data_IF_663574705316
#
_entry.id   IF_663574705316
#
_cell.length_a   1.000
_cell.length_b   1.000
_cell.length_c   1.000
_cell.angle_alpha   90.00
_cell.angle_beta   90.00
_cell.angle_gamma   90.00
#
_symmetry.space_group_name_H-M   'P 1'
#
loop_
_entity.id
_entity.type
_entity.pdbx_description
1 polymer ?
#
# COMPACT_ATOMS: atom_id res chain seq x y z
N UNK A 1 -13.66 17.10 -1.98
CA UNK A 1 -12.50 16.75 -2.26
C UNK A 1 -11.76 15.74 -3.31
N UNK A 2 -13.06 15.06 -3.71
CA UNK A 2 -12.80 14.61 -5.23
C UNK A 2 -13.37 15.54 -6.60
N UNK A 3 -12.95 15.93 -7.54
CA UNK A 3 -12.59 16.50 -8.55
C UNK A 3 -13.86 15.58 -9.15
N UNK A 4 -14.80 16.48 -9.41
CA UNK A 4 -15.91 15.54 -10.77
C UNK A 4 -15.05 15.19 -12.07
N UNK A 5 -15.46 14.08 -12.71
CA UNK A 5 -14.73 14.04 -13.78
C UNK A 5 -13.23 13.40 -13.64
N UNK A 6 -13.32 13.47 -12.68
CA UNK A 6 -11.14 12.73 -12.55
C UNK A 6 -11.40 11.27 -12.83
N UNK A 7 -10.13 11.34 -13.03
CA UNK A 7 -9.65 9.63 -13.49
C UNK A 7 -9.10 8.85 -12.53
N UNK A 8 -8.93 7.97 -12.11
CA UNK A 8 -8.41 7.46 -11.12
C UNK A 8 -7.83 5.58 -11.67
N UNK A 9 -6.73 5.59 -11.31
CA UNK A 9 -6.11 4.44 -11.73
C UNK A 9 -6.11 3.77 -10.28
N UNK A 10 -6.52 2.30 -9.67
CA UNK A 10 -7.13 1.87 -9.32
C UNK A 10 -5.89 0.66 -9.23
N UNK A 11 -4.73 0.31 -8.53
CA UNK A 11 -3.96 -0.67 -8.40
C UNK A 11 -4.27 -2.08 -7.96
N UNK A 12 -3.98 -2.69 -8.87
CA UNK A 12 -4.53 -4.32 -8.60
C UNK A 12 -2.94 -5.30 -8.54
N UNK A 13 -2.91 -5.82 -7.22
CA UNK A 13 -1.99 -6.94 -7.54
C UNK A 13 -2.24 -8.50 -7.32
N UNK A 14 -3.70 -8.52 -7.41
CA UNK A 14 -4.20 -9.96 -7.37
C UNK A 14 -4.64 -10.56 -6.57
N UNK A 15 -3.92 -9.80 -5.44
CA UNK A 15 -4.54 -9.95 -3.89
C UNK A 15 -5.81 -9.84 -3.25
N UNK A 16 -6.18 -10.23 -2.42
CA UNK A 16 -7.76 -9.57 -1.87
C UNK A 16 -7.87 -8.67 -1.66
N UNK A 17 -7.12 -7.91 -1.46
CA UNK A 17 -7.69 -6.38 -0.58
C UNK A 17 -7.70 -5.39 -1.98
N UNK A 18 -6.46 -5.73 -3.02
CA UNK A 18 -6.89 -5.06 -4.20
C UNK A 18 -7.92 -5.32 -4.68
N UNK A 19 -8.78 -6.67 -5.08
CA UNK A 19 -10.33 -6.63 -5.50
C UNK A 19 -11.06 -6.01 -4.43
N UNK A 20 -10.96 -5.96 -3.48
CA UNK A 20 -11.89 -5.61 -2.35
C UNK A 20 -11.99 -4.15 -2.79
N UNK A 21 -10.86 -3.27 -3.18
CA UNK A 21 -10.67 -1.86 -3.27
C UNK A 21 -11.59 -1.84 -4.22
N UNK A 22 -11.32 -2.42 -5.47
CA UNK A 22 -12.42 -2.12 -6.71
C UNK A 22 -13.77 -2.67 -6.69
N UNK A 23 -13.90 -3.51 -6.41
CA UNK A 23 -15.69 -3.62 -5.98
C UNK A 23 -15.96 -2.62 -5.51
N UNK A 24 -15.14 -2.02 -4.10
CA UNK A 24 -16.40 -0.84 -3.10
C UNK A 24 -15.85 -0.40 -4.39
N UNK A 25 -15.17 0.52 -5.05
CA UNK A 25 -14.91 1.97 -5.71
C UNK A 25 -15.91 1.87 -7.06
N UNK A 26 -16.05 0.28 -7.31
CA UNK A 26 -17.14 0.14 -8.80
C UNK A 26 -18.45 0.70 -7.89
N UNK A 27 -18.83 -0.19 -6.66
CA UNK A 27 -19.89 -0.25 -6.67
C UNK A 27 -20.78 1.37 -5.97
N UNK A 28 -19.22 2.15 -4.92
CA UNK A 28 -19.89 3.34 -5.07
C UNK A 28 -20.21 4.81 -6.24
N UNK A 29 -19.41 4.36 -7.48
CA UNK A 29 -19.15 4.82 -9.09
C UNK A 29 -20.77 4.50 -9.40
N UNK A 30 -21.32 3.01 -9.50
CA UNK A 30 -22.64 2.75 -9.97
C UNK A 30 -23.41 3.45 -9.39
N UNK A 31 -23.46 3.43 -8.09
CA UNK A 31 -24.35 4.46 -7.41
C UNK A 31 -24.37 5.95 -7.31
N UNK A 32 -23.39 6.12 -8.05
CA UNK A 32 -23.13 8.24 -8.51
C UNK A 32 -22.38 8.59 -6.95
N UNK A 33 -21.92 7.91 -6.13
CA UNK A 33 -22.03 8.63 -4.79
C UNK A 33 -19.95 8.56 -5.06
N UNK A 34 -19.26 8.45 -5.75
CA UNK A 34 -18.06 8.77 -6.52
C UNK A 34 -18.05 8.98 -7.74
N UNK A 35 -17.66 10.44 -8.07
CA UNK A 35 -18.28 10.78 -9.46
C UNK A 35 -16.69 11.06 -9.85
N UNK A 36 -16.00 9.82 -10.18
CA UNK A 36 -14.50 9.46 -10.70
C UNK A 36 -14.68 8.31 -11.75
N UNK A 37 -13.77 8.61 -13.14
CA UNK A 37 -13.30 7.28 -13.82
C UNK A 37 -12.55 6.31 -13.92
N UNK A 38 -13.10 4.96 -13.16
CA UNK A 38 -12.01 4.10 -12.51
C UNK A 38 -11.02 3.53 -13.85
N UNK A 39 -9.89 3.28 -13.62
CA UNK A 39 -9.23 2.68 -14.28
C UNK A 39 -8.18 1.56 -13.51
N UNK A 40 -8.58 0.50 -13.72
CA UNK A 40 -8.07 -0.60 -12.84
C UNK A 40 -6.48 -0.81 -13.59
N UNK A 41 -5.53 -1.01 -13.33
CA UNK A 41 -4.16 -1.13 -13.45
C UNK A 41 -3.58 -2.34 -12.73
N UNK A 42 -2.93 -2.97 -13.34
CA UNK A 42 -1.82 -3.66 -13.08
C UNK A 42 -0.51 -4.07 -13.62
N UNK A 43 1.00 -3.46 -13.22
CA UNK A 43 2.24 -3.99 -13.64
C UNK A 43 2.44 -5.32 -13.95
N UNK A 44 2.27 -6.30 -14.69
CA UNK A 44 2.68 -7.93 -14.66
C UNK A 44 4.50 -7.68 -14.88
N UNK A 45 4.89 -8.42 -13.31
CA UNK A 45 6.43 -8.07 -13.53
C UNK A 45 6.89 -9.36 -14.56
N UNK A 46 5.97 -10.46 -15.22
CA UNK A 46 6.85 -11.48 -15.42
C UNK A 46 7.26 -12.29 -14.05
N UNK A 47 6.59 -12.23 -13.10
CA UNK A 47 6.88 -13.24 -12.31
C UNK A 47 6.18 -14.98 -12.64
N UNK A 48 6.97 -15.68 -12.28
CA UNK A 48 6.93 -17.12 -12.48
C UNK A 48 5.69 -17.47 -11.95
N UNK A 49 4.63 -18.10 -12.80
CA UNK A 49 3.42 -18.95 -12.26
C UNK A 49 2.53 -17.97 -12.23
N UNK A 50 2.83 -16.10 -12.41
CA UNK A 50 1.17 -15.41 -12.27
C UNK A 50 0.76 -15.83 -13.71
N UNK A 51 -0.87 -16.01 -13.46
CA UNK A 51 -2.08 -16.61 -14.25
C UNK A 51 -2.17 -15.18 -15.06
N UNK A 52 -1.79 -15.08 -16.39
CA UNK A 52 -2.18 -13.99 -17.16
C UNK A 52 -3.28 -13.52 -17.23
N UNK A 53 -4.46 -14.47 -17.53
CA UNK A 53 -5.76 -14.58 -18.05
C UNK A 53 -6.92 -14.16 -16.66
N UNK A 54 -6.31 -14.55 -16.14
CA UNK A 54 -7.55 -14.65 -14.45
C UNK A 54 -7.83 -13.08 -14.55
N UNK A 55 -6.75 -11.76 -14.10
CA UNK A 55 -6.89 -10.86 -13.85
C UNK A 55 -7.73 -10.29 -14.82
N UNK A 56 -7.33 -9.92 -16.33
CA UNK A 56 -8.23 -9.27 -17.56
C UNK A 56 -9.53 -10.00 -17.75
N UNK A 57 -10.10 -11.37 -17.43
CA UNK A 57 -11.03 -12.03 -17.62
C UNK A 57 -12.11 -11.95 -16.47
N UNK A 58 -11.49 -11.47 -15.21
CA UNK A 58 -11.91 -11.09 -14.01
C UNK A 58 -12.87 -9.55 -14.28
N UNK A 59 -11.79 -8.53 -14.66
CA UNK A 59 -12.23 -7.10 -14.90
C UNK A 59 -13.31 -6.79 -16.45
N UNK A 60 -12.80 -7.95 -17.14
CA UNK A 60 -13.64 -7.62 -18.46
C UNK A 60 -15.18 -8.15 -18.38
N UNK A 61 -15.31 -8.99 -16.81
CA UNK A 61 -16.88 -9.34 -16.54
C UNK A 61 -17.34 -8.76 -15.49
N UNK A 62 -16.79 -7.44 -14.66
CA UNK A 62 -17.15 -6.74 -13.96
C UNK A 62 -17.30 -5.18 -14.73
N UNK A 63 -16.87 -5.18 -15.72
CA UNK A 63 -17.20 -4.52 -17.41
C UNK A 63 -16.24 -2.67 -16.59
N UNK A 64 -14.96 -3.13 -16.23
CA UNK A 64 -13.91 -2.04 -15.60
C UNK A 64 -13.21 -2.06 -16.83
N UNK A 65 -12.93 -0.72 -17.03
CA UNK A 65 -11.66 -0.71 -17.82
C UNK A 65 -10.54 -0.91 -17.05
N UNK A 66 -9.36 -1.10 -17.69
CA UNK A 66 -8.29 -1.91 -17.15
C UNK A 66 -7.26 -1.60 -18.24
N UNK A 67 -6.08 -1.55 -17.91
CA UNK A 67 -4.70 -1.90 -18.29
C UNK A 67 -3.95 -2.66 -17.41
N UNK A 68 -3.19 -3.91 -18.37
CA UNK A 68 -2.48 -4.85 -17.87
C UNK A 68 -1.33 -4.80 -18.86
N UNK A 69 0.05 -4.46 -18.40
CA UNK A 69 1.14 -4.16 -18.71
C UNK A 69 2.36 -4.89 -18.15
N UNK A 70 2.84 -6.19 -18.91
CA UNK A 70 4.02 -6.91 -18.72
C UNK A 70 4.94 -6.19 -18.86
N UNK A 71 6.09 -5.95 -17.80
CA UNK A 71 7.04 -5.31 -18.03
C UNK A 71 8.03 -6.64 -17.25
N UNK A 72 9.23 -7.16 -17.78
CA UNK A 72 9.95 -7.91 -16.68
C UNK A 72 10.54 -7.44 -16.05
N UNK A 73 10.40 -6.72 -15.07
CA UNK A 73 10.99 -6.42 -13.95
C UNK A 73 12.17 -7.12 -13.17
N UNK A 74 11.56 -8.78 -13.32
CA UNK A 74 11.99 -9.62 -12.11
C UNK A 74 13.38 -9.94 -13.21
N UNK A 75 13.27 -10.09 -14.09
CA UNK A 75 14.88 -10.45 -15.09
C UNK A 75 15.82 -8.98 -14.70
N UNK A 76 15.14 -7.92 -14.75
CA UNK A 76 16.40 -6.45 -14.39
C UNK A 76 16.91 -6.31 -12.88
N UNK A 77 15.44 -6.86 -11.88
CA UNK A 77 16.24 -6.98 -10.58
C UNK A 77 17.33 -8.33 -10.40
N UNK A 78 17.19 -9.28 -10.89
CA UNK A 78 18.02 -10.44 -10.67
C UNK A 78 19.58 -10.16 -11.90
N UNK A 79 19.36 -9.49 -12.30
CA UNK A 79 20.74 -9.15 -13.52
C UNK A 79 21.62 -7.94 -12.72
N UNK A 80 20.65 -6.78 -12.09
CA UNK A 80 21.12 -5.99 -10.90
C UNK A 80 21.86 -6.53 -9.94
N UNK A 81 21.40 -7.56 -9.01
CA UNK A 81 21.62 -7.94 -8.17
C UNK A 81 23.01 -9.01 -8.76
N UNK A 82 23.25 -9.79 -9.44
CA UNK A 82 24.30 -10.58 -9.87
C UNK A 82 25.77 -9.94 -10.30
N UNK A 83 25.51 -8.52 -10.98
CA UNK A 83 26.42 -7.47 -10.95
C UNK A 83 26.89 -6.95 -9.58
N UNK A 84 26.19 -6.85 -8.32
CA UNK A 84 26.30 -6.09 -7.24
C UNK A 84 27.07 -7.69 -6.24
N UNK A 85 27.10 -8.84 -6.67
CA UNK A 85 27.80 -9.96 -6.13
C UNK A 85 27.17 -10.32 -4.44
N UNK A 86 27.79 -11.48 -4.08
CA UNK A 86 26.97 -11.92 -2.94
C UNK A 86 26.43 -10.96 -1.60
N UNK A 87 27.01 -9.71 -1.79
CA UNK A 87 26.59 -8.72 -0.68
C UNK A 87 25.56 -8.18 -0.80
N UNK A 88 25.21 -8.20 -2.14
CA UNK A 88 23.54 -7.41 -2.18
C UNK A 88 22.34 -7.68 -1.37
N UNK A 89 22.04 -7.15 -0.56
CA UNK A 89 20.98 -8.08 0.56
C UNK A 89 19.84 -8.71 -0.33
N UNK A 90 19.12 -9.37 0.30
CA UNK A 90 17.73 -9.46 -0.15
C UNK A 90 16.52 -8.56 -0.21
N UNK A 91 17.23 -7.27 1.11
CA UNK A 91 16.61 -5.92 1.35
C UNK A 91 16.66 -5.28 -0.33
N UNK A 92 17.40 -4.69 -1.04
CA UNK A 92 17.92 -4.36 -1.75
C UNK A 92 17.46 -4.47 -3.21
N UNK A 93 16.91 -6.20 -3.67
CA UNK A 93 16.03 -6.60 -4.52
C UNK A 93 14.60 -6.05 -3.81
N UNK A 94 14.25 -6.13 -2.71
CA UNK A 94 12.67 -6.30 -2.34
C UNK A 94 12.46 -4.60 -2.63
N UNK A 95 13.48 -3.14 -2.48
CA UNK A 95 13.48 -1.83 -2.34
C UNK A 95 13.29 -1.89 -4.20
N UNK A 96 14.38 -2.53 -4.63
CA UNK A 96 14.18 -2.21 -6.53
C UNK A 96 13.12 -2.79 -7.13
N UNK A 97 12.44 -3.78 -6.56
CA UNK A 97 10.96 -4.17 -7.45
C UNK A 97 10.05 -3.39 -6.90
N UNK A 98 9.63 -3.24 -5.58
CA UNK A 98 8.87 -2.02 -5.20
C UNK A 98 8.82 -0.68 -6.20
N UNK A 99 9.92 -0.30 -5.93
CA UNK A 99 10.38 0.99 -6.90
C UNK A 99 10.25 1.19 -8.39
N UNK A 100 10.35 -0.18 -9.12
CA UNK A 100 9.96 -0.59 -10.08
C UNK A 100 8.64 -0.74 -10.44
N UNK A 101 8.02 -1.37 -9.57
CA UNK A 101 6.67 -1.90 -9.40
C UNK A 101 5.76 -0.24 -9.54
N UNK A 102 6.27 0.98 -8.22
CA UNK A 102 5.26 1.90 -8.11
C UNK A 102 5.75 2.81 -9.32
N UNK A 103 7.27 2.88 -10.02
CA UNK A 103 7.74 3.97 -11.31
C UNK A 103 6.24 3.53 -12.22
N UNK A 104 6.07 2.18 -12.99
CA UNK A 104 5.56 1.56 -13.61
C UNK A 104 4.17 1.90 -13.61
N UNK A 105 3.49 2.14 -12.38
CA UNK A 105 2.27 2.39 -12.13
C UNK A 105 1.99 4.38 -12.24
N UNK A 106 2.79 4.58 -12.06
CA UNK A 106 2.96 6.39 -11.76
C UNK A 106 2.71 6.40 -13.55
N UNK A 107 3.90 5.95 -14.08
CA UNK A 107 3.47 6.34 -15.98
C UNK A 107 2.41 5.88 -16.00
N UNK A 108 1.79 4.90 -16.06
CA UNK A 108 0.69 4.32 -16.81
C UNK A 108 -0.49 5.55 -16.21
N UNK A 109 -0.59 5.77 -14.87
CA UNK A 109 -1.22 7.03 -14.73
C UNK A 109 -1.40 8.29 -15.43
N UNK A 110 -0.37 8.68 -15.59
CA UNK A 110 0.24 10.04 -16.18
C UNK A 110 0.10 9.72 -18.10
N UNK A 111 0.08 8.77 -18.64
CA UNK A 111 -0.18 8.29 -19.75
C UNK A 111 -1.65 7.79 -19.92
N UNK A 112 -2.34 7.77 -19.08
CA UNK A 112 -3.80 7.40 -18.98
C UNK A 112 -4.63 8.79 -18.55
N UNK A 113 -4.03 10.13 -18.32
CA UNK A 113 -4.35 10.86 -17.76
C UNK A 113 -5.17 11.04 -15.85
N UNK A 114 -4.58 9.87 -15.41
CA UNK A 114 -5.49 10.06 -13.98
C UNK A 114 -4.56 10.90 -13.18
N UNK A 115 -5.44 11.65 -12.45
CA UNK A 115 -4.99 12.58 -11.15
C UNK A 115 -4.53 11.95 -10.26
N UNK A 116 -4.84 10.46 -9.62
CA UNK A 116 -4.65 9.47 -8.81
C UNK A 116 -4.32 8.26 -8.95
N UNK A 117 -3.71 7.77 -7.97
CA UNK A 117 -3.29 5.91 -7.94
C UNK A 117 -3.85 5.52 -6.57
N UNK A 118 -4.61 4.18 -6.65
CA UNK A 118 -5.55 4.13 -5.61
C UNK A 118 -4.93 2.81 -5.18
N UNK A 119 -4.36 2.67 -3.86
CA UNK A 119 -3.69 1.52 -3.42
C UNK A 119 -5.06 0.81 -2.18
N UNK A 120 -5.18 -0.70 -2.25
CA UNK A 120 -5.78 -1.58 -1.10
C UNK A 120 -5.07 -1.39 0.31
N UNK A 121 -4.26 -0.99 0.92
CA UNK A 121 -3.66 -0.70 2.21
C UNK A 121 -4.97 -0.41 3.37
N UNK A 122 -4.73 -1.63 4.17
CA UNK A 122 -5.57 -1.37 5.18
C UNK A 122 -4.78 -0.99 6.39
N UNK A 123 -5.56 -0.73 7.65
CA UNK A 123 -5.22 -0.32 8.76
C UNK A 123 -3.61 -1.07 9.48
N UNK A 124 -4.65 -2.59 9.27
CA UNK A 124 -3.34 -3.48 9.55
C UNK A 124 -2.05 -3.15 8.98
N UNK A 125 -2.25 -3.12 7.55
CA UNK A 125 -0.74 -2.63 6.65
C UNK A 125 -0.34 -1.13 7.51
N UNK A 126 -0.81 -0.41 7.54
CA UNK A 126 0.11 1.09 8.15
C UNK A 126 0.53 0.42 9.65
N UNK A 127 -0.58 -0.34 10.55
CA UNK A 127 0.51 -0.44 11.36
C UNK A 127 2.05 -1.46 11.36
N UNK A 128 1.64 -2.59 11.25
CA UNK A 128 2.56 -3.21 10.29
C UNK A 128 3.78 -2.57 9.57
N UNK A 129 3.11 -1.41 9.08
CA UNK A 129 4.62 -0.88 8.36
C UNK A 129 5.00 0.68 9.53
N UNK A 130 4.01 0.96 10.42
CA UNK A 130 4.28 1.58 11.44
C UNK A 130 6.11 0.88 12.60
N UNK A 131 5.57 0.15 12.64
CA UNK A 131 6.34 -0.98 13.50
C UNK A 131 7.82 -1.24 12.87
N UNK A 132 7.80 -1.89 11.82
CA UNK A 132 8.99 -1.57 11.00
C UNK A 132 9.40 -0.78 10.87
N UNK A 133 9.43 0.73 10.76
CA UNK A 133 10.32 1.46 10.55
C UNK A 133 10.46 1.87 11.66
N UNK A 134 10.38 1.70 12.86
CA UNK A 134 11.56 2.17 14.51
C UNK A 134 11.89 0.60 14.56
N UNK A 135 11.57 -0.10 14.19
CA UNK A 135 13.04 -1.56 14.70
C UNK A 135 13.38 -1.85 13.27
N UNK A 136 13.81 -1.39 12.10
CA UNK A 136 14.56 -1.57 11.28
C UNK A 136 14.88 -0.19 10.39
N UNK A 137 14.00 0.74 10.30
CA UNK A 137 14.43 2.17 9.51
C UNK A 137 14.83 3.19 10.58
N UNK A 138 14.75 3.13 11.34
CA UNK A 138 15.40 4.18 12.26
C UNK A 138 14.59 5.40 12.33
N UNK A 139 13.38 5.18 12.56
CA UNK A 139 11.94 6.10 12.00
C UNK A 139 11.19 6.18 12.65
N UNK A 140 10.44 7.36 12.75
CA UNK A 140 8.83 7.08 13.36
C UNK A 140 7.99 7.46 12.04
N UNK A 141 7.81 6.64 11.57
CA UNK A 141 6.71 6.83 9.91
C UNK A 141 5.78 5.82 9.66
N UNK A 142 4.68 6.16 9.15
CA UNK A 142 3.94 5.19 8.65
C UNK A 142 3.17 5.62 6.90
N UNK A 143 2.37 4.85 6.54
CA UNK A 143 1.59 4.98 5.06
C UNK A 143 0.61 6.46 5.94
N UNK A 144 0.58 7.14 4.89
CA UNK A 144 -0.71 8.51 5.07
C UNK A 144 -1.79 7.57 4.12
N UNK A 145 -3.02 8.10 4.52
CA UNK A 145 -4.20 7.99 3.79
C UNK A 145 -4.26 8.76 2.42
N UNK A 146 -4.00 9.92 2.71
CA UNK A 146 -3.65 10.39 1.16
C UNK A 146 -2.13 11.47 1.14
N UNK A 147 -1.64 11.42 0.37
CA UNK A 147 -0.54 11.86 0.14
C UNK A 147 -0.16 11.94 -1.37
N UNK A 148 0.48 13.30 -1.86
CA UNK A 148 1.45 13.41 -3.27
C UNK A 148 2.44 13.22 -3.39
N UNK A 149 2.56 12.16 -4.48
CA UNK A 149 3.98 11.76 -4.73
C UNK A 149 4.89 13.03 -5.20
N UNK A 150 6.21 12.52 -5.31
CA UNK A 150 7.15 13.04 -4.84
C UNK A 150 7.98 14.57 -5.86
N UNK A 151 6.83 13.51 -7.39
CA UNK A 151 6.64 14.87 -8.46
C UNK A 151 5.84 16.20 -8.07
N UNK A 152 4.92 15.57 -7.63
CA UNK A 152 3.79 17.03 -7.00
C UNK A 152 2.64 16.51 -8.16
N UNK A 153 2.73 15.90 -8.74
CA UNK A 153 1.34 15.70 -10.25
C UNK A 153 0.62 14.69 -10.08
N UNK A 154 0.38 13.39 -8.70
CA UNK A 154 0.07 12.44 -8.46
C UNK A 154 -0.63 12.35 -7.31
N UNK A 155 -1.71 12.37 -6.60
CA UNK A 155 -2.40 12.13 -5.87
C UNK A 155 -2.49 9.86 -5.40
N UNK A 156 -2.03 9.71 -4.13
CA UNK A 156 -2.16 8.33 -3.46
C UNK A 156 -2.45 8.49 -2.60
N UNK A 157 -3.65 7.59 -2.72
CA UNK A 157 -4.86 7.17 -1.76
C UNK A 157 -4.91 5.99 -1.41
N UNK A 158 -5.94 5.83 -0.16
CA UNK A 158 -5.70 4.46 0.24
C UNK A 158 -7.12 4.74 1.20
N UNK A 159 -8.16 4.32 0.53
CA UNK A 159 -9.09 4.20 0.75
C UNK A 159 -9.68 3.41 1.85
N UNK A 160 -9.47 2.10 2.11
CA UNK A 160 -9.13 1.44 3.21
C UNK A 160 -8.66 1.39 4.32
N UNK A 161 -7.52 2.43 4.43
CA UNK A 161 -6.90 3.10 5.55
C UNK A 161 -7.31 2.85 6.79
N UNK A 162 -8.49 3.10 7.14
CA UNK A 162 -9.31 3.08 8.49
C UNK A 162 -10.10 1.67 9.04
N UNK A 163 -10.21 1.05 7.51
CA UNK A 163 -10.86 -0.67 7.83
C UNK A 163 -9.53 -1.85 8.75
N UNK A 164 -10.18 -2.60 8.98
CA UNK A 164 -9.13 -3.89 10.03
C UNK A 164 -9.62 -4.76 9.37
N UNK A 165 -8.61 -5.52 8.68
CA UNK A 165 -8.86 -6.72 8.04
C UNK A 165 -9.95 -7.62 7.97
N UNK A 166 -10.02 -7.78 9.82
CA UNK A 166 -11.10 -9.15 10.01
C UNK A 166 -12.52 -8.30 9.40
N UNK A 167 -12.95 -6.77 9.29
CA UNK A 167 -14.10 -6.47 8.83
C UNK A 167 -14.04 -6.79 7.35
N UNK A 168 -13.32 -6.79 6.71
CA UNK A 168 -13.04 -6.67 5.23
C UNK A 168 -13.16 -8.50 5.31
N UNK A 169 -12.93 -9.26 5.76
CA UNK A 169 -12.95 -10.80 5.74
C UNK A 169 -14.04 -11.05 5.07
N UNK A 170 -15.58 -10.90 5.73
CA UNK A 170 -16.96 -11.38 5.26
C UNK A 170 -17.32 -10.57 3.80
N UNK A 171 -16.85 -9.77 3.35
CA UNK A 171 -16.95 -8.94 2.40
C UNK A 171 -16.42 -10.08 0.66
N UNK A 172 -15.33 -10.43 1.36
CA UNK A 172 -14.34 -11.24 0.58
C UNK A 172 -14.85 -12.43 -0.11
N UNK A 173 -15.76 -13.29 1.05
CA UNK A 173 -16.33 -14.50 0.82
C UNK A 173 -17.39 -14.31 -0.20
N UNK A 174 -17.97 -13.30 -0.17
CA UNK A 174 -19.05 -12.98 -0.74
C UNK A 174 -18.99 -12.83 -2.09
N UNK A 175 -17.64 -12.47 -2.48
CA UNK A 175 -17.52 -12.15 -3.79
C UNK A 175 -16.96 -12.85 -4.82
N UNK A 176 -16.23 -14.07 -4.17
CA UNK A 176 -15.90 -15.18 -4.62
C UNK A 176 -14.59 -14.60 -6.01
N UNK A 177 -13.58 -13.45 -5.25
CA UNK A 177 -12.54 -13.12 -6.27
C UNK A 177 -11.39 -14.73 -6.41
N UNK A 178 -10.86 -13.84 -7.73
CA UNK A 178 -10.21 -15.15 -7.63
C UNK A 178 -8.44 -14.62 -6.97
N UNK A 179 -8.11 -14.98 -5.79
CA UNK A 179 -7.39 -14.18 -5.29
C UNK A 179 -5.76 -14.83 -6.03
N UNK A 180 -5.14 -14.43 -6.19
CA UNK A 180 -3.20 -14.76 -7.15
C UNK A 180 -2.15 -14.88 -5.42
N UNK A 181 -2.16 -15.86 -5.35
CA UNK A 181 -1.09 -16.28 -4.30
C UNK A 181 -0.35 -15.61 -4.11
N UNK A 182 0.77 -14.32 -3.10
CA UNK A 182 1.57 -13.39 -3.22
C UNK A 182 2.71 -14.81 -2.99
N UNK A 183 3.12 -15.49 -2.82
CA UNK A 183 4.19 -16.34 -2.32
C UNK A 183 5.77 -16.31 -3.37
N UNK A 184 5.76 -15.13 -4.23
CA UNK A 184 6.54 -15.45 -5.05
C UNK A 184 7.57 -14.91 -4.72
N UNK A 185 7.83 -13.77 -3.47
CA UNK A 185 8.86 -13.17 -3.25
C UNK A 185 9.63 -13.11 -1.81
N UNK A 186 9.67 -14.69 -1.63
CA UNK A 186 10.67 -15.27 -0.61
C UNK A 186 11.24 -14.66 0.09
N UNK A 187 10.91 -13.30 0.88
CA UNK A 187 11.75 -12.31 1.42
C UNK A 187 11.40 -12.15 2.70
N UNK A 188 13.01 -11.81 3.46
CA UNK A 188 13.35 -11.61 4.68
C UNK A 188 12.33 -10.43 5.47
N UNK A 189 12.14 -9.53 4.44
CA UNK A 189 10.86 -8.82 5.04
C UNK A 189 9.22 -9.30 5.03
N UNK A 190 9.10 -10.55 4.10
CA UNK A 190 7.85 -10.80 4.17
C UNK A 190 7.93 -11.70 5.86
N UNK A 191 9.09 -12.30 6.84
CA UNK A 191 9.59 -12.93 7.86
C UNK A 191 9.04 -11.68 8.78
N UNK A 192 9.67 -10.76 8.70
CA UNK A 192 9.32 -9.52 9.33
C UNK A 192 8.32 -8.61 9.60
N UNK A 193 7.40 -8.60 8.21
CA UNK A 193 5.98 -8.72 8.29
C UNK A 193 5.23 -9.54 9.01
N UNK A 194 5.47 -10.71 8.69
CA UNK A 194 4.66 -11.60 9.93
C UNK A 194 5.23 -11.95 10.95
N UNK A 195 6.20 -11.89 11.70
CA UNK A 195 6.22 -10.96 13.05
C UNK A 195 5.42 -10.42 13.95
N UNK A 196 5.48 -8.91 13.15
CA UNK A 196 4.88 -8.20 13.69
C UNK A 196 3.48 -8.24 13.45
N UNK A 197 3.30 -9.24 12.27
CA UNK A 197 1.74 -9.68 12.53
C UNK A 197 1.13 -10.31 13.82
N UNK A 198 2.08 -11.35 14.17
CA UNK A 198 1.98 -12.14 15.43
C UNK A 198 1.63 -11.35 16.46
N UNK A 199 2.86 -10.36 17.09
CA UNK A 199 3.07 -9.19 17.81
C UNK A 199 1.75 -8.78 18.17
N UNK A 200 1.19 -8.21 16.83
CA UNK A 200 0.00 -7.76 16.38
C UNK A 200 -0.94 -8.42 16.62
N UNK A 201 -1.23 -9.29 16.41
CA UNK A 201 -2.17 -10.73 16.98
C UNK A 201 -2.37 -11.09 18.27
N UNK A 202 -1.19 -11.57 18.90
CA UNK A 202 -0.97 -11.31 20.24
C UNK A 202 -1.58 -9.84 21.39
N UNK A 203 -1.21 -9.41 21.20
CA UNK A 203 -1.78 -7.96 21.51
C UNK A 203 -2.97 -7.66 21.22
N UNK A 204 -3.69 -7.78 20.21
CA UNK A 204 -5.40 -7.84 20.20
C UNK A 204 -5.67 -8.73 20.79
N UNK A 205 -5.57 -9.94 21.29
CA UNK A 205 -5.83 -11.13 21.98
C UNK A 205 -6.03 -10.77 23.46
N UNK A 206 -5.01 -10.38 23.74
CA UNK A 206 -4.71 -10.06 25.23
C UNK A 206 -5.67 -8.62 25.63
N UNK A 207 -5.85 -8.08 24.35
CA UNK A 207 -6.63 -6.55 24.76
C UNK A 207 -7.50 -5.84 23.76
N UNK A 208 -8.27 -6.61 23.34
CA UNK A 208 -9.57 -6.32 22.10
C UNK A 208 -9.51 -4.97 22.09
N UNK A 209 -9.62 -4.41 20.62
CA UNK A 209 -9.20 -3.12 20.46
C UNK A 209 -8.06 -2.31 20.52
N UNK A 210 -7.21 -2.99 20.78
CA UNK A 210 -5.81 -2.39 21.02
C UNK A 210 -5.24 -1.82 19.39
N UNK A 211 -5.19 -2.72 18.56
CA UNK A 211 -5.17 -1.90 17.26
C UNK A 211 -5.51 -0.80 16.89
N UNK A 212 -7.06 -0.56 16.90
CA UNK A 212 -7.45 0.92 16.86
C UNK A 212 -7.23 1.80 17.97
N UNK A 213 -7.09 1.46 18.82
CA UNK A 213 -5.83 2.61 19.84
C UNK A 213 -4.65 2.97 19.45
N UNK A 214 -3.93 1.62 18.63
CA UNK A 214 -2.53 2.34 18.49
C UNK A 214 -2.83 2.84 16.98
N UNK A 215 -3.47 2.47 16.38
CA UNK A 215 -3.68 3.62 15.33
C UNK A 215 -4.13 5.15 15.41
N UNK A 216 -5.05 5.04 16.17
CA UNK A 216 -5.68 6.43 16.39
C UNK A 216 -4.54 7.15 17.57
N UNK A 217 -3.51 6.43 18.24
CA UNK A 217 -2.19 7.30 18.91
C UNK A 217 -1.69 7.84 17.86
N UNK A 218 -1.64 7.20 15.93
CA UNK A 218 -0.80 7.47 15.33
C UNK A 218 -1.10 8.86 14.43
N UNK A 219 -2.10 9.29 14.91
CA UNK A 219 -3.34 10.59 14.92
C UNK A 219 -2.70 11.68 15.04
N UNK A 220 -2.58 11.13 17.17
CA UNK A 220 -2.35 12.15 18.07
C UNK A 220 -0.83 11.95 18.74
N UNK A 221 -0.31 13.09 17.95
CA UNK A 221 1.53 12.66 18.19
C UNK A 221 1.75 13.93 18.77
N UNK A 222 1.93 14.15 20.29
CA UNK A 222 2.79 15.56 20.91
C UNK A 222 4.08 15.81 20.48
N UNK A 223 4.53 16.87 19.94
CA UNK A 223 5.78 17.17 19.13
C UNK A 223 6.95 17.40 20.49
N UNK A 224 6.30 18.02 21.71
CA UNK A 224 7.22 18.58 23.03
C UNK A 224 7.75 17.44 23.29
N UNK A 225 6.89 16.14 23.23
CA UNK A 225 7.51 14.73 23.79
C UNK A 225 8.26 13.81 23.14
N UNK A 226 8.54 14.40 21.60
CA UNK A 226 9.69 13.47 20.88
C UNK A 226 10.99 14.30 20.87
N UNK A 227 11.95 13.66 20.67
CA UNK A 227 13.25 14.03 21.21
C UNK A 227 14.44 14.34 19.41
N UNK A 228 12.74 14.72 18.72
CA UNK A 228 13.32 15.40 17.12
C UNK A 228 13.30 16.76 17.46
N UNK A 229 14.29 17.76 16.97
CA UNK A 229 14.87 19.34 17.47
C UNK A 229 13.64 19.46 16.28
N UNK A 230 14.02 19.03 14.85
CA UNK A 230 13.21 19.76 13.94
C UNK A 230 11.36 19.76 14.63
N UNK A 231 11.02 19.34 15.11
CA UNK A 231 9.53 19.12 15.72
C UNK A 231 9.19 19.63 16.37
N UNK A 232 10.53 20.23 17.74
CA UNK A 232 10.29 20.36 19.06
C UNK A 232 11.77 21.04 19.09
N UNK A 233 12.29 22.47 20.07
CA UNK A 233 13.35 23.10 20.10
C UNK A 233 13.59 22.81 21.89
N UNK A 234 13.64 21.23 21.83
CA UNK A 234 14.01 21.01 23.58
C UNK A 234 15.34 21.45 23.97
N UNK A 235 16.73 21.41 23.81
CA UNK A 235 17.61 21.93 23.82
C UNK A 235 17.69 23.73 24.22
N UNK A 236 16.92 24.40 23.18
CA UNK A 236 16.59 25.58 23.56
C UNK A 236 15.70 26.44 24.64
N UNK A 237 15.62 25.21 25.63
CA UNK A 237 14.29 25.78 26.74
C UNK A 237 15.39 26.52 27.61
N UNK A 238 14.96 27.57 27.83
CA UNK A 238 15.08 28.81 28.78
C UNK A 238 13.88 28.67 30.18
N UNK A 239 14.32 28.48 31.22
CA UNK A 239 13.46 28.67 32.18
C UNK A 239 13.41 30.21 32.36
N UNK A 240 11.44 30.36 32.25
CA UNK A 240 11.00 31.76 32.70
C UNK A 240 11.62 32.85 33.38
N UNK A 241 12.25 33.51 33.47
CA UNK A 241 12.21 34.56 34.74
C UNK A 241 10.70 35.27 35.39
N UNK A 242 10.76 34.58 36.45
CA UNK A 242 9.50 34.84 37.08
C UNK A 242 10.27 36.21 37.37
#
# INVERSE_FOLDING_TARGET
MVARGARWLVCLSGGKDSYRLLAILHELQGRGLLPVDLLAGNPDQGQPGFPATVLPEFLSRMGVTHRIEYRDTCSVVKDKIALCGAMCSLRLRLCLCLCLRRGNLYRIAREKGCSAVIRGHLCDDILKTFFLNPFHGRRLARMLPKLLNEDGDLFLYRPLAYLAEADCAAFATAMACPIIPCDLCGSQEGLQRALIKTLLDAWEDQSPGRRNIMFRALMNVRPSQLADPALFNFAGLLRGVS
#
